data_IF_544805842071
#
_entry.id   IF_544805842071
#
_cell.length_a   1.000
_cell.length_b   1.000
_cell.length_c   1.000
_cell.angle_alpha   90.00
_cell.angle_beta   90.00
_cell.angle_gamma   90.00
#
_symmetry.space_group_name_H-M   'P 1'
#
loop_
_entity.id
_entity.type
_entity.pdbx_description
1 polymer ?
#
# COMPACT_ATOMS: atom_id res chain seq x y z
N UNK A 1 -18.06 -26.63 -54.20
CA UNK A 1 -18.19 -26.85 -52.52
C UNK A 1 -16.41 -26.11 -51.79
N UNK A 2 -15.08 -26.65 -52.43
CA UNK A 2 -14.31 -26.08 -51.26
C UNK A 2 -14.06 -24.97 -51.08
N UNK A 3 -14.25 -23.91 -51.76
CA UNK A 3 -14.40 -22.29 -51.88
C UNK A 3 -15.39 -21.64 -50.95
N UNK A 4 -16.42 -22.24 -50.62
CA UNK A 4 -17.79 -22.15 -49.77
C UNK A 4 -17.03 -22.42 -48.32
N UNK A 5 -16.30 -23.65 -48.23
CA UNK A 5 -16.32 -24.11 -46.73
C UNK A 5 -14.97 -23.19 -45.93
N UNK A 6 -14.50 -22.24 -46.77
CA UNK A 6 -12.71 -21.84 -46.69
C UNK A 6 -13.12 -20.32 -46.06
N UNK A 7 -14.44 -19.80 -46.50
CA UNK A 7 -15.07 -18.31 -46.52
C UNK A 7 -15.93 -18.59 -44.93
N UNK A 8 -16.37 -19.70 -45.18
CA UNK A 8 -17.20 -20.32 -43.37
C UNK A 8 -16.15 -20.14 -42.44
N UNK A 9 -15.15 -20.75 -42.60
CA UNK A 9 -13.99 -20.95 -41.43
C UNK A 9 -13.35 -19.71 -41.29
N UNK A 10 -13.36 -18.83 -42.55
CA UNK A 10 -12.63 -17.52 -42.35
C UNK A 10 -13.31 -16.51 -41.06
N UNK A 11 -14.81 -16.27 -41.73
CA UNK A 11 -15.82 -15.76 -41.01
C UNK A 11 -16.24 -16.21 -39.36
N UNK A 12 -16.25 -17.35 -39.37
CA UNK A 12 -16.04 -18.10 -37.56
C UNK A 12 -14.85 -17.95 -36.72
N UNK A 13 -13.20 -17.69 -37.45
CA UNK A 13 -12.30 -17.42 -36.80
C UNK A 13 -12.65 -15.96 -36.31
N UNK A 14 -13.18 -15.02 -37.24
CA UNK A 14 -12.67 -13.49 -36.75
C UNK A 14 -13.91 -13.07 -36.51
N UNK A 15 -15.39 -13.93 -36.41
CA UNK A 15 -16.14 -13.42 -35.65
C UNK A 15 -15.67 -13.78 -33.96
N UNK A 16 -15.07 -15.53 -33.85
CA UNK A 16 -14.50 -15.88 -32.54
C UNK A 16 -13.22 -14.74 -32.17
N UNK A 17 -12.45 -14.01 -32.70
CA UNK A 17 -11.49 -12.99 -32.40
C UNK A 17 -12.27 -11.75 -32.27
N UNK A 18 -13.15 -11.37 -32.87
CA UNK A 18 -13.76 -10.14 -33.09
C UNK A 18 -14.37 -10.60 -31.03
N UNK A 19 -15.29 -11.75 -30.83
CA UNK A 19 -16.05 -12.06 -29.94
C UNK A 19 -14.56 -12.12 -28.37
N UNK A 20 -13.11 -12.90 -28.59
CA UNK A 20 -12.52 -12.86 -28.16
C UNK A 20 -11.81 -11.20 -27.04
N UNK A 21 -11.55 -10.59 -28.28
CA UNK A 21 -11.31 -9.07 -28.14
C UNK A 21 -12.51 -8.39 -27.48
N UNK A 22 -13.23 -8.00 -27.73
CA UNK A 22 -14.40 -7.55 -26.67
C UNK A 22 -14.87 -8.30 -25.66
N UNK A 23 -14.43 -9.61 -25.12
CA UNK A 23 -14.57 -10.33 -23.99
C UNK A 23 -13.11 -9.71 -22.95
N UNK A 24 -12.06 -9.58 -23.66
CA UNK A 24 -10.76 -8.82 -23.11
C UNK A 24 -11.07 -7.35 -22.83
N UNK A 25 -11.76 -6.98 -23.65
CA UNK A 25 -12.24 -5.73 -23.51
C UNK A 25 -12.97 -5.02 -22.23
N UNK A 26 -13.93 -6.02 -21.91
CA UNK A 26 -14.75 -5.72 -20.71
C UNK A 26 -14.34 -6.47 -19.62
N UNK A 27 -12.99 -7.47 -19.51
CA UNK A 27 -12.76 -7.97 -18.49
C UNK A 27 -11.55 -7.61 -18.05
N UNK A 28 -10.78 -6.27 -19.28
CA UNK A 28 -9.23 -5.98 -19.21
C UNK A 28 -8.37 -5.94 -17.62
N UNK A 29 -9.68 -5.39 -17.07
CA UNK A 29 -9.04 -5.05 -15.45
C UNK A 29 -8.90 -6.19 -14.78
N UNK A 30 -9.87 -7.53 -14.70
CA UNK A 30 -9.74 -8.67 -14.17
C UNK A 30 -8.27 -9.46 -14.43
N UNK A 31 -8.21 -9.33 -15.94
CA UNK A 31 -7.22 -9.80 -16.67
C UNK A 31 -5.81 -9.76 -15.96
N UNK A 32 -5.93 -8.05 -16.16
CA UNK A 32 -4.75 -7.32 -15.94
C UNK A 32 -3.95 -7.63 -14.44
N UNK A 33 -5.15 -8.07 -13.20
CA UNK A 33 -4.83 -8.41 -11.81
C UNK A 33 -4.74 -9.96 -11.61
N UNK A 34 -4.86 -10.46 -12.58
CA UNK A 34 -4.73 -12.17 -12.42
C UNK A 34 -3.41 -12.54 -12.90
N UNK A 35 -2.86 -14.05 -12.23
CA UNK A 35 -1.67 -14.43 -13.11
C UNK A 35 -1.76 -15.02 -14.36
N UNK A 36 -1.27 -15.37 -14.94
CA UNK A 36 0.38 -14.74 -14.71
C UNK A 36 0.58 -13.22 -15.28
N UNK A 37 -0.76 -12.67 -15.72
CA UNK A 37 -0.15 -11.07 -16.54
C UNK A 37 -0.11 -9.94 -15.18
N UNK A 38 -0.39 -10.18 -14.29
CA UNK A 38 -0.64 -9.01 -12.96
C UNK A 38 0.52 -9.12 -12.64
N UNK A 39 2.50 -10.33 -12.50
CA UNK A 39 3.15 -10.00 -12.36
C UNK A 39 4.18 -9.04 -13.73
N UNK A 40 3.31 -8.68 -14.61
CA UNK A 40 3.54 -7.76 -15.81
C UNK A 40 3.29 -6.06 -15.17
N UNK A 41 1.97 -6.62 -15.02
CA UNK A 41 0.68 -5.32 -14.91
C UNK A 41 1.76 -4.40 -13.29
N UNK A 42 1.83 -5.07 -12.21
CA UNK A 42 2.37 -4.26 -11.08
C UNK A 42 3.54 -3.96 -11.37
N UNK A 43 4.38 -4.10 -12.50
CA UNK A 43 5.26 -3.46 -12.62
C UNK A 43 5.23 -2.65 -13.49
N UNK A 44 4.61 -2.33 -14.12
CA UNK A 44 4.15 -1.35 -15.93
C UNK A 44 2.61 -0.32 -15.54
N UNK A 45 1.97 -0.94 -14.33
CA UNK A 45 1.19 0.48 -13.82
C UNK A 45 0.90 1.62 -14.38
N UNK A 46 1.83 2.48 -14.44
CA UNK A 46 2.17 3.02 -15.88
C UNK A 46 1.59 3.29 -17.09
N UNK A 47 1.62 2.50 -17.64
CA UNK A 47 0.99 1.86 -19.17
C UNK A 47 -1.12 1.81 -18.83
N UNK A 48 -1.35 1.64 -17.37
CA UNK A 48 -2.60 1.27 -17.09
C UNK A 48 -3.29 2.46 -16.88
N UNK A 49 -2.31 3.55 -16.05
CA UNK A 49 -3.15 4.53 -15.61
C UNK A 49 -2.37 5.89 -15.93
N UNK A 50 -2.95 7.20 -16.43
CA UNK A 50 -1.82 8.56 -15.78
C UNK A 50 -1.83 8.42 -14.72
N UNK A 51 -0.37 8.86 -14.96
CA UNK A 51 0.65 9.00 -13.72
C UNK A 51 1.08 10.43 -13.27
N UNK A 52 1.03 10.82 -11.82
CA UNK A 52 1.99 12.05 -11.32
C UNK A 52 3.31 11.47 -10.90
N UNK A 53 4.27 11.78 -11.47
CA UNK A 53 5.39 11.58 -11.09
C UNK A 53 6.10 12.27 -9.45
N UNK A 54 6.68 11.27 -8.89
CA UNK A 54 7.46 11.89 -7.64
C UNK A 54 9.29 11.78 -8.32
N UNK A 55 9.91 12.47 -7.98
CA UNK A 55 11.00 12.66 -8.68
C UNK A 55 12.15 11.92 -7.84
N UNK A 56 12.94 11.84 -8.15
CA UNK A 56 14.06 11.02 -7.02
C UNK A 56 14.67 12.43 -6.29
N UNK A 57 15.33 11.99 -5.47
CA UNK A 57 15.99 13.31 -4.96
C UNK A 57 17.11 13.85 -5.70
N UNK A 58 17.87 15.23 -5.59
CA UNK A 58 18.31 15.52 -6.33
C UNK A 58 20.12 15.27 -5.13
N UNK A 59 19.78 14.88 -3.91
CA UNK A 59 21.21 14.07 -3.61
C UNK A 59 20.57 12.75 -3.15
N UNK A 60 20.87 11.75 -3.37
CA UNK A 60 20.51 10.33 -3.03
C UNK A 60 21.73 9.90 -1.92
N UNK A 61 20.45 9.31 -0.65
CA UNK A 61 21.08 9.30 -0.03
C UNK A 61 21.33 7.38 -0.16
N UNK A 62 22.92 6.93 -0.17
CA UNK A 62 23.15 5.44 -0.35
C UNK A 62 22.85 4.85 0.75
N UNK A 63 22.04 3.58 0.40
CA UNK A 63 22.26 2.42 1.39
C UNK A 63 23.25 1.77 1.22
N UNK A 64 24.38 1.80 2.65
CA UNK A 64 25.85 0.95 2.73
C UNK A 64 25.05 -0.38 2.22
N UNK A 65 25.88 -1.47 2.16
CA UNK A 65 25.69 -2.98 1.59
C UNK A 65 26.35 -3.24 2.84
N UNK A 66 25.43 -4.66 3.51
CA UNK A 66 26.16 -5.25 4.48
C UNK A 66 25.96 -6.66 4.32
N UNK A 67 26.12 -7.44 5.15
CA UNK A 67 26.19 -8.84 4.79
C UNK A 67 25.00 -9.67 5.61
N UNK A 68 24.04 -10.62 5.02
CA UNK A 68 23.15 -11.33 5.78
C UNK A 68 23.78 -12.43 6.82
N UNK A 69 23.90 -12.64 7.77
CA UNK A 69 24.25 -14.06 8.77
C UNK A 69 23.89 -15.44 7.53
N UNK A 70 24.63 -16.20 7.46
CA UNK A 70 24.28 -17.32 6.68
C UNK A 70 23.24 -18.16 7.72
N UNK A 71 22.63 -19.04 6.60
CA UNK A 71 21.96 -20.15 7.74
C UNK A 71 20.48 -19.53 7.93
N UNK A 72 19.69 -18.50 7.31
CA UNK A 72 18.09 -18.19 7.37
C UNK A 72 17.64 -19.21 6.94
N UNK A 73 16.43 -19.46 8.14
CA UNK A 73 15.36 -20.67 7.87
C UNK A 73 14.48 -19.89 8.62
N UNK A 74 13.24 -20.49 8.86
CA UNK A 74 12.07 -20.40 9.02
C UNK A 74 10.71 -21.28 9.32
N UNK A 75 10.35 -21.55 10.33
CA UNK A 75 9.26 -22.68 10.28
C UNK A 75 8.04 -21.69 10.36
N UNK A 76 7.46 -23.19 9.50
CA UNK A 76 5.53 -22.86 8.98
C UNK A 76 5.13 -24.43 8.71
N UNK A 77 4.03 -23.93 9.73
CA UNK A 77 3.05 -25.27 9.96
C UNK A 77 3.98 -26.62 10.12
N UNK A 78 5.05 -26.69 11.12
CA UNK A 78 6.05 -27.96 11.47
C UNK A 78 6.79 -28.27 10.19
N UNK A 79 7.58 -27.33 8.93
CA UNK A 79 7.94 -27.51 8.00
C UNK A 79 8.84 -26.08 8.41
N UNK A 80 10.60 -26.56 7.79
CA UNK A 80 11.14 -26.04 7.81
C UNK A 80 11.41 -25.56 6.44
N UNK A 81 11.72 -24.27 6.51
CA UNK A 81 11.91 -23.65 4.98
C UNK A 81 13.07 -22.40 4.73
N UNK A 82 13.34 -22.31 3.54
CA UNK A 82 14.43 -21.59 3.33
C UNK A 82 13.68 -20.15 2.56
N UNK A 83 14.48 -18.86 2.30
CA UNK A 83 14.01 -17.65 1.81
C UNK A 83 13.43 -18.16 0.13
N UNK A 84 14.39 -19.23 -0.75
CA UNK A 84 13.80 -19.22 -1.47
C UNK A 84 12.58 -19.76 -1.91
N UNK A 85 12.16 -21.12 -0.88
CA UNK A 85 11.00 -21.45 -0.91
C UNK A 85 10.25 -20.51 -0.18
N UNK A 86 10.25 -19.28 0.77
CA UNK A 86 9.37 -18.21 0.74
C UNK A 86 8.74 -17.53 -0.10
N UNK A 87 10.30 -17.12 -1.36
CA UNK A 87 9.60 -16.23 -2.23
C UNK A 87 8.88 -17.08 -3.27
N UNK A 88 9.30 -18.45 -3.65
CA UNK A 88 8.26 -19.30 -4.77
C UNK A 88 7.29 -19.27 -4.07
N UNK A 89 6.69 -20.09 -2.84
CA UNK A 89 5.55 -19.91 -2.59
C UNK A 89 4.64 -18.82 -2.31
N UNK A 90 5.36 -17.84 -2.02
CA UNK A 90 4.37 -16.17 -2.20
C UNK A 90 4.91 -15.29 -3.24
N UNK A 91 4.91 -16.20 -4.35
CA UNK A 91 5.20 -15.32 -5.62
C UNK A 91 5.94 -13.87 -5.53
N UNK A 92 7.43 -14.30 -4.49
CA UNK A 92 7.36 -12.65 -4.42
C UNK A 92 8.22 -12.07 -5.76
N UNK A 93 8.23 -10.86 -5.85
CA UNK A 93 8.76 -9.94 -6.82
C UNK A 93 10.01 -9.55 -6.89
N UNK A 94 9.73 -8.66 -5.60
CA UNK A 94 11.26 -8.07 -4.99
C UNK A 94 11.12 -8.10 -3.50
N UNK A 95 12.49 -8.34 -2.77
CA UNK A 95 12.58 -8.11 -1.93
C UNK A 95 14.37 -7.60 -1.08
N UNK A 96 13.92 -6.66 -0.35
CA UNK A 96 14.66 -5.79 0.47
C UNK A 96 15.13 -6.04 2.19
N UNK A 97 15.91 -6.17 2.60
CA UNK A 97 16.23 -6.03 4.39
C UNK A 97 17.45 -5.00 4.10
N UNK A 98 16.72 -4.27 5.57
CA UNK A 98 17.95 -3.39 6.30
C UNK A 98 18.24 -3.98 7.51
N UNK A 99 19.28 -3.91 7.83
CA UNK A 99 19.90 -4.15 9.76
C UNK A 99 21.06 -2.87 9.69
N UNK A 100 20.17 -2.55 10.82
CA UNK A 100 21.25 -1.20 11.40
C UNK A 100 21.21 -0.33 10.53
N UNK A 101 20.75 -0.06 9.22
CA UNK A 101 20.51 1.11 8.16
C UNK A 101 21.66 0.55 7.22
N UNK A 102 21.75 -0.62 7.04
CA UNK A 102 23.13 -1.16 6.00
C UNK A 102 21.61 -2.58 5.26
N UNK A 103 21.99 -2.27 4.01
CA UNK A 103 21.37 -3.45 2.70
C UNK A 103 22.15 -4.36 2.75
N UNK A 104 21.63 -5.68 3.72
CA UNK A 104 22.23 -6.82 3.94
C UNK A 104 21.69 -7.91 3.22
N UNK A 105 19.84 -7.84 2.52
CA UNK A 105 20.53 -8.66 1.45
C UNK A 105 18.94 -7.90 0.22
N UNK A 106 18.95 -8.27 -0.78
CA UNK A 106 18.18 -7.71 -1.60
C UNK A 106 18.06 -8.93 -2.91
N UNK A 107 16.99 -9.09 -3.26
CA UNK A 107 16.45 -10.04 -4.48
C UNK A 107 15.32 -9.82 -5.24
N UNK A 108 15.26 -10.38 -6.59
CA UNK A 108 14.30 -10.00 -7.59
C UNK A 108 14.19 -11.32 -8.05
N UNK A 109 12.79 -12.22 -7.29
CA UNK A 109 12.85 -13.88 -7.98
C UNK A 109 12.01 -13.24 -9.24
N UNK A 110 10.88 -12.03 -9.10
CA UNK A 110 9.97 -12.34 -10.07
C UNK A 110 10.60 -12.41 -11.43
N UNK A 111 9.98 -12.17 -12.61
CA UNK A 111 10.35 -12.43 -13.98
C UNK A 111 10.62 -11.41 -14.51
N UNK A 112 9.57 -9.70 -13.91
CA UNK A 112 9.76 -8.55 -14.49
C UNK A 112 10.06 -7.68 -13.22
N UNK A 113 10.79 -8.67 -11.86
CA UNK A 113 11.91 -7.32 -10.94
C UNK A 113 13.07 -7.22 -11.53
N UNK A 114 13.56 -5.94 -10.69
CA UNK A 114 14.94 -5.04 -10.88
C UNK A 114 15.04 -4.44 -9.58
N UNK A 115 16.03 -3.72 -9.25
CA UNK A 115 16.70 -2.70 -8.60
C UNK A 115 15.94 -1.17 -8.86
N UNK A 116 15.89 -1.00 -9.96
CA UNK A 116 15.00 -0.14 -10.54
C UNK A 116 13.71 0.09 -11.32
N UNK A 117 13.00 -1.38 -10.79
CA UNK A 117 11.90 -1.38 -11.01
C UNK A 117 10.91 -1.00 -10.07
N UNK A 118 9.71 -0.37 -10.51
CA UNK A 118 8.61 0.79 -9.59
C UNK A 118 7.75 -0.29 -9.26
N UNK A 119 7.17 -0.85 -8.14
CA UNK A 119 6.26 -2.04 -8.04
C UNK A 119 5.03 -1.20 -7.50
N UNK A 120 3.88 -1.48 -7.93
CA UNK A 120 2.29 -1.19 -7.51
C UNK A 120 2.20 -1.53 -5.86
N UNK A 121 2.17 -0.44 -5.35
CA UNK A 121 2.25 -1.04 -3.69
C UNK A 121 0.80 -1.57 -3.02
N UNK A 122 -0.08 -0.81 -4.10
CA UNK A 122 -1.20 -0.88 -3.37
C UNK A 122 -1.49 -0.42 -2.51
N UNK A 123 -2.84 -0.72 -1.08
CA UNK A 123 -2.82 -0.30 0.16
C UNK A 123 -1.26 -0.09 1.30
N UNK A 124 -0.55 0.07 0.82
CA UNK A 124 1.09 0.12 1.07
C UNK A 124 0.89 1.49 0.68
N UNK A 125 0.36 2.08 0.21
CA UNK A 125 -0.08 3.23 -0.46
C UNK A 125 -0.33 4.39 0.74
N UNK A 126 -1.36 3.58 1.70
CA UNK A 126 -1.86 4.04 2.83
C UNK A 126 -1.08 4.73 3.68
N UNK A 127 -0.22 4.01 4.27
CA UNK A 127 1.19 4.13 4.73
C UNK A 127 1.70 5.13 4.42
N UNK A 128 2.05 5.04 3.24
CA UNK A 128 2.79 6.34 2.34
C UNK A 128 2.28 7.95 3.06
N UNK A 129 0.37 7.85 2.83
CA UNK A 129 -0.79 9.32 3.03
C UNK A 129 -0.12 9.27 4.23
N UNK A 130 -0.08 8.66 5.07
CA UNK A 130 0.07 8.90 6.54
C UNK A 130 1.05 9.70 6.87
N UNK A 131 2.48 9.30 6.51
CA UNK A 131 3.77 9.81 6.64
C UNK A 131 3.52 11.46 6.17
N UNK A 132 2.68 11.26 4.88
CA UNK A 132 2.30 12.84 4.25
C UNK A 132 1.83 13.59 5.14
N UNK A 133 0.74 12.89 5.51
CA UNK A 133 -0.15 13.88 6.88
C UNK A 133 0.73 14.01 8.26
N UNK A 134 1.30 13.58 8.18
CA UNK A 134 2.37 13.63 9.85
C UNK A 134 3.14 14.84 9.45
N UNK A 135 3.77 15.08 8.40
CA UNK A 135 4.43 15.74 7.73
C UNK A 135 3.90 17.41 7.71
N UNK A 136 2.65 16.71 7.14
CA UNK A 136 1.42 18.43 7.26
C UNK A 136 1.19 18.79 8.28
N UNK A 137 0.92 17.89 9.95
CA UNK A 137 0.73 18.36 10.57
C UNK A 137 1.79 19.28 11.40
N UNK A 138 2.84 18.63 11.06
CA UNK A 138 4.43 19.12 12.11
C UNK A 138 4.66 20.67 10.99
N UNK A 139 4.16 20.69 9.65
CA UNK A 139 4.16 22.07 9.44
C UNK A 139 3.25 23.11 9.80
N UNK A 140 2.31 21.95 10.39
CA UNK A 140 1.12 23.10 10.87
C UNK A 140 -0.11 23.70 9.80
N UNK A 141 0.30 23.20 8.45
CA UNK A 141 -1.26 23.17 7.35
C UNK A 141 -2.01 22.13 7.55
N UNK A 142 -1.67 21.59 7.99
CA UNK A 142 -3.18 20.59 9.22
C UNK A 142 -3.00 20.65 10.91
N UNK A 143 -4.05 21.49 10.90
CA UNK A 143 -3.83 22.11 12.15
C UNK A 143 -4.25 21.62 13.20
N UNK A 144 -4.88 20.11 13.61
CA UNK A 144 -5.31 19.21 14.13
C UNK A 144 -5.67 17.46 13.42
N UNK A 145 -5.28 16.71 14.64
CA UNK A 145 -6.12 15.54 14.15
C UNK A 145 -7.17 15.53 14.76
N UNK A 146 -8.07 16.08 15.80
CA UNK A 146 -9.32 16.74 16.15
C UNK A 146 -10.16 17.41 14.86
N UNK A 147 -9.33 18.03 13.90
CA UNK A 147 -10.28 18.62 12.77
C UNK A 147 -10.71 17.68 12.05
N UNK A 148 -12.32 18.21 12.09
CA UNK A 148 -12.76 17.90 11.17
C UNK A 148 -12.46 17.28 9.73
N UNK A 149 -12.76 16.21 9.04
CA UNK A 149 -12.21 16.49 7.30
C UNK A 149 -12.85 17.62 6.31
N UNK A 150 -14.38 17.42 6.89
CA UNK A 150 -14.74 19.03 6.42
C UNK A 150 -14.22 19.88 5.70
N UNK A 151 -13.63 20.67 7.25
CA UNK A 151 -12.62 21.57 7.12
C UNK A 151 -11.89 22.05 6.21
N UNK A 152 -11.16 20.53 5.37
CA UNK A 152 -10.22 20.92 4.69
C UNK A 152 -10.94 20.40 2.95
N UNK A 153 -12.43 19.73 3.33
CA UNK A 153 -12.42 19.13 2.10
C UNK A 153 -14.19 19.81 2.23
N UNK A 154 -14.37 20.75 2.17
CA UNK A 154 -16.08 21.29 2.28
C UNK A 154 -17.41 20.22 1.03
N UNK A 155 -16.79 19.53 0.51
CA UNK A 155 -17.61 19.13 -0.85
C UNK A 155 -17.91 17.68 0.00
N UNK A 156 -17.52 17.35 1.28
CA UNK A 156 -17.82 16.35 1.34
C UNK A 156 -18.76 16.31 2.60
N UNK A 157 -19.22 17.78 2.87
CA UNK A 157 -20.64 17.82 4.04
C UNK A 157 -21.86 17.52 3.08
N UNK A 158 -22.37 16.96 4.36
CA UNK A 158 -23.79 15.97 4.21
C UNK A 158 -23.36 15.07 3.53
N UNK A 159 -22.62 14.38 3.82
CA UNK A 159 -22.00 13.05 3.25
C UNK A 159 -21.68 12.06 4.67
N UNK A 160 -20.98 10.54 4.94
CA UNK A 160 -20.90 10.02 5.55
C UNK A 160 -19.28 10.65 6.30
N UNK A 161 -19.21 11.25 5.59
CA UNK A 161 -17.64 12.37 5.86
C UNK A 161 -17.88 13.47 6.07
N UNK A 162 -19.08 14.06 6.80
CA UNK A 162 -19.29 15.14 7.69
C UNK A 162 -18.92 15.25 9.14
N UNK A 163 -18.74 14.01 9.51
CA UNK A 163 -18.76 14.04 11.14
C UNK A 163 -17.64 13.75 11.28
N UNK A 164 -16.36 12.86 11.18
CA UNK A 164 -15.40 12.30 11.32
C UNK A 164 -14.37 13.55 11.19
N UNK A 165 -13.14 13.03 12.45
CA UNK A 165 -12.07 13.72 12.35
C UNK A 165 -11.10 13.02 11.47
N UNK A 166 -9.91 13.57 11.35
CA UNK A 166 -8.34 12.98 10.72
C UNK A 166 -8.26 12.08 11.53
N UNK A 167 -8.38 12.07 12.92
CA UNK A 167 -7.65 11.09 13.59
C UNK A 167 -8.66 9.41 13.47
N UNK A 168 -10.00 9.78 13.09
CA UNK A 168 -11.03 8.64 12.53
C UNK A 168 -10.66 7.48 11.25
N UNK A 169 -10.27 8.66 10.40
CA UNK A 169 -9.90 8.37 8.88
C UNK A 169 -8.49 8.00 9.49
N UNK A 170 -7.52 8.34 9.92
CA UNK A 170 -6.34 7.57 10.69
C UNK A 170 -6.44 6.04 10.61
N UNK A 171 -7.47 5.87 11.50
CA UNK A 171 -7.87 5.01 12.57
C UNK A 171 -8.69 4.20 12.01
N UNK A 172 -9.13 3.88 10.95
CA UNK A 172 -10.19 3.04 9.82
C UNK A 172 -11.31 3.69 10.77
N UNK A 173 -11.73 4.22 11.51
CA UNK A 173 -13.03 4.70 12.40
C UNK A 173 -14.06 5.95 11.93
N UNK A 174 -13.65 5.86 10.74
CA UNK A 174 -14.47 7.41 10.11
C UNK A 174 -16.36 7.40 10.29
N UNK A 175 -16.45 5.41 10.07
CA UNK A 175 -18.01 5.21 10.35
C UNK A 175 -18.82 5.16 8.97
N UNK A 176 -18.10 5.55 7.81
CA UNK A 176 -18.46 5.24 6.75
C UNK A 176 -18.39 4.05 6.62
N UNK A 177 -19.84 3.55 5.70
CA UNK A 177 -20.15 2.44 5.44
C UNK A 177 -19.68 1.70 4.14
N UNK A 178 -19.78 0.18 4.63
CA UNK A 178 -19.66 -1.05 3.24
C UNK A 178 -18.47 -1.40 4.12
N UNK A 179 -18.73 -2.83 3.57
CA UNK A 179 -17.30 -3.34 3.66
C UNK A 179 -16.09 -3.14 2.64
N UNK A 180 -14.71 -3.24 2.84
CA UNK A 180 -13.61 -3.74 1.81
C UNK A 180 -13.69 -4.92 1.07
N UNK A 181 -14.83 -5.34 0.32
CA UNK A 181 -14.81 -6.59 -0.41
C UNK A 181 -14.61 -7.01 -1.80
N UNK A 182 -13.59 -7.06 -2.20
CA UNK A 182 -13.27 -7.17 -3.20
C UNK A 182 -13.99 -8.38 -4.63
N UNK A 183 -14.29 -9.00 -4.05
CA UNK A 183 -15.39 -9.65 -4.59
C UNK A 183 -16.83 -9.37 -5.33
N UNK A 184 -17.60 -8.19 -4.40
CA UNK A 184 -18.75 -7.58 -4.54
C UNK A 184 -18.54 -6.82 -5.46
N UNK A 185 -18.65 -6.29 -6.86
CA UNK A 185 -18.74 -5.41 -7.53
C UNK A 185 -19.66 -4.27 -7.43
N UNK A 186 -20.34 -4.33 -6.24
CA UNK A 186 -21.39 -3.25 -5.66
C UNK A 186 -20.30 -2.33 -4.44
N UNK A 187 -19.03 -3.29 -3.68
CA UNK A 187 -18.40 -2.86 -2.33
C UNK A 187 -17.88 -1.08 -2.92
N UNK A 188 -17.85 -0.76 -2.41
CA UNK A 188 -16.97 0.83 -2.25
C UNK A 188 -15.82 0.85 -2.86
N UNK A 189 -14.85 -0.46 -2.37
CA UNK A 189 -13.24 -0.19 -3.34
C UNK A 189 -13.45 -0.47 -4.88
N UNK A 190 -14.57 -1.33 -4.99
CA UNK A 190 -14.30 -1.79 -6.39
C UNK A 190 -15.77 -0.94 -7.24
N UNK A 191 -16.37 0.35 -6.30
CA UNK A 191 -17.02 1.14 -7.23
C UNK A 191 -15.92 2.34 -7.13
N UNK A 192 -14.84 2.57 -6.11
CA UNK A 192 -13.92 3.38 -6.31
C UNK A 192 -12.54 3.16 -7.83
N UNK A 193 -12.29 1.81 -7.99
CA UNK A 193 -12.04 1.29 -9.32
C UNK A 193 -12.03 1.57 -10.05
N UNK A 194 -14.06 0.91 -10.66
CA UNK A 194 -14.26 1.42 -11.48
C UNK A 194 -14.35 3.41 -11.67
N UNK A 195 -14.40 4.15 -11.25
CA UNK A 195 -14.18 5.57 -10.70
C UNK A 195 -13.05 5.96 -11.47
N UNK A 196 -11.67 5.42 -10.67
CA UNK A 196 -10.33 5.23 -10.88
C UNK A 196 -10.41 4.99 -12.53
N UNK A 197 -10.85 4.04 -13.00
CA UNK A 197 -10.75 3.48 -14.65
C UNK A 197 -11.46 4.26 -15.59
N UNK A 198 -12.08 5.59 -15.12
CA UNK A 198 -12.97 6.72 -15.55
C UNK A 198 -14.40 5.99 -16.42
N UNK A 199 -14.84 5.13 -15.20
CA UNK A 199 -16.50 5.17 -15.30
C UNK A 199 -17.41 5.49 -13.92
N UNK A 200 -16.96 6.95 -13.54
CA UNK A 200 -17.81 7.58 -12.71
C UNK A 200 -16.62 8.57 -12.15
N UNK A 201 -17.10 9.15 -10.69
CA UNK A 201 -16.19 10.05 -9.96
C UNK A 201 -15.77 9.62 -8.61
N UNK A 202 -14.55 10.04 -8.26
CA UNK A 202 -14.50 9.68 -6.88
C UNK A 202 -15.10 10.11 -5.87
N UNK A 203 -15.20 11.72 -6.31
CA UNK A 203 -16.28 12.38 -5.20
C UNK A 203 -17.30 11.56 -5.50
N UNK A 204 -18.02 11.41 -6.38
CA UNK A 204 -19.57 10.70 -6.30
C UNK A 204 -19.52 9.35 -5.52
N UNK A 205 -18.17 8.58 -5.78
CA UNK A 205 -18.75 7.22 -4.67
C UNK A 205 -17.98 7.22 -3.51
N UNK A 206 -17.08 8.66 -3.27
CA UNK A 206 -17.46 9.22 -1.70
C UNK A 206 -18.27 9.41 -1.10
N UNK A 207 -19.00 10.29 -1.53
CA UNK A 207 -20.04 10.46 -1.14
C UNK A 207 -21.23 9.85 -0.89
N UNK A 208 -21.33 9.20 -1.59
CA UNK A 208 -22.33 7.91 -1.88
C UNK A 208 -22.40 6.70 -0.85
N UNK A 209 -21.53 6.65 -0.15
CA UNK A 209 -21.27 5.40 0.87
C UNK A 209 -22.51 5.91 2.28
N UNK A 210 -22.91 5.27 2.97
CA UNK A 210 -24.22 5.47 4.32
C UNK A 210 -23.17 5.46 5.51
N UNK A 211 -23.67 6.72 6.69
CA UNK A 211 -22.87 5.82 7.65
C UNK A 211 -23.36 4.52 8.55
N UNK A 212 -22.60 4.07 8.40
CA UNK A 212 -22.47 2.53 9.02
C UNK A 212 -22.47 3.21 10.33
N UNK A 213 -21.68 3.53 11.57
CA UNK A 213 -21.41 4.03 12.73
C UNK A 213 -20.74 5.40 12.91
N UNK A 214 -20.92 5.46 14.16
CA UNK A 214 -20.61 6.90 14.65
C UNK A 214 -19.51 6.57 14.48
N UNK A 215 -18.55 7.69 14.52
CA UNK A 215 -17.34 8.24 14.03
C UNK A 215 -16.66 7.70 15.12
N UNK A 216 -15.00 6.59 15.61
CA UNK A 216 -14.33 6.66 16.49
C UNK A 216 -14.82 5.28 17.22
N UNK A 217 -15.64 4.79 17.11
CA UNK A 217 -16.20 3.75 17.54
C UNK A 217 -16.21 2.50 17.45
N UNK A 218 -16.05 1.62 15.88
CA UNK A 218 -15.87 1.23 15.28
C UNK A 218 -14.52 0.74 14.16
N UNK A 219 -14.09 -0.25 13.99
CA UNK A 219 -12.95 -0.42 12.71
C UNK A 219 -13.16 -0.85 11.74
N UNK A 220 -13.59 -0.19 10.56
CA UNK A 220 -13.67 -0.56 9.36
C UNK A 220 -12.99 -0.31 8.40
N UNK A 221 -12.46 -1.38 7.64
CA UNK A 221 -11.13 -1.26 7.45
C UNK A 221 -11.62 -0.39 5.69
N UNK A 222 -11.23 0.83 4.94
CA UNK A 222 -11.78 1.46 3.90
C UNK A 222 -11.14 2.28 3.12
N UNK A 223 -10.21 1.92 2.13
CA UNK A 223 -9.89 3.06 0.75
C UNK A 223 -10.16 4.11 0.82
N UNK A 224 -11.41 4.46 0.98
CA UNK A 224 -11.98 5.76 0.91
C UNK A 224 -11.77 6.95 1.82
N UNK A 225 -11.51 6.02 3.29
CA UNK A 225 -10.76 6.98 4.38
C UNK A 225 -9.38 7.80 4.09
N UNK A 226 -8.73 6.65 3.41
CA UNK A 226 -7.14 7.15 2.95
C UNK A 226 -7.46 7.70 1.46
N UNK A 227 -8.25 7.60 0.78
CA UNK A 227 -8.26 8.98 -0.48
C UNK A 227 -9.20 10.06 -0.18
N UNK A 228 -9.77 10.57 1.09
CA UNK A 228 -10.20 11.59 1.64
C UNK A 228 -8.93 12.11 2.47
N UNK A 229 -7.85 11.20 3.55
CA UNK A 229 -7.00 11.88 4.01
C UNK A 229 -5.94 12.38 2.54
N UNK A 230 -5.57 11.67 1.92
CA UNK A 230 -5.11 12.34 0.53
C UNK A 230 -5.35 13.86 -0.01
N UNK A 231 -6.96 13.65 0.01
CA UNK A 231 -7.59 15.41 -0.17
C UNK A 231 -7.22 16.39 0.76
N UNK A 232 -7.25 15.84 1.91
CA UNK A 232 -6.55 16.70 3.34
C UNK A 232 -5.62 17.27 2.69
N UNK A 233 -4.15 15.99 2.46
CA UNK A 233 -2.85 16.57 2.50
C UNK A 233 -3.36 17.81 1.35
N UNK A 234 -3.76 17.66 0.31
CA UNK A 234 -3.49 18.42 -0.55
C UNK A 234 -4.35 19.22 -0.94
N UNK A 235 -5.05 19.87 0.24
CA UNK A 235 -6.27 20.50 0.20
C UNK A 235 -5.41 21.57 1.57
N UNK A 236 -4.95 21.40 2.38
CA UNK A 236 -4.07 21.69 3.68
C UNK A 236 -3.06 22.54 3.13
N UNK A 237 -2.41 21.66 2.15
CA UNK A 237 -0.94 22.30 1.73
C UNK A 237 -1.00 23.01 0.05
N UNK A 238 -1.92 22.93 -0.68
CA UNK A 238 -2.31 23.35 -1.58
C UNK A 238 -1.79 22.99 -2.71
N UNK A 239 -1.12 21.68 -2.47
CA UNK A 239 0.09 21.27 -3.51
C UNK A 239 -0.81 19.93 -3.58
N UNK A 240 -0.89 19.79 -5.00
CA UNK A 240 -1.09 17.52 -5.48
C UNK A 240 -0.20 16.86 -4.30
N UNK A 241 -0.41 15.89 -4.33
CA UNK A 241 -0.04 14.76 -3.55
C UNK A 241 1.26 14.29 -3.90
N UNK A 242 1.04 14.33 -4.95
CA UNK A 242 2.88 13.49 -5.72
C UNK A 242 3.76 14.99 -5.61
N UNK A 243 3.22 16.09 -5.68
CA UNK A 243 4.31 16.93 -5.55
C UNK A 243 4.99 17.20 -4.33
N UNK A 244 3.85 17.40 -3.22
CA UNK A 244 3.84 16.82 -1.70
C UNK A 244 4.73 15.96 -0.95
N UNK A 245 4.12 14.74 -1.70
CA UNK A 245 5.11 13.44 -1.44
C UNK A 245 6.70 13.70 -2.19
N UNK A 246 7.00 14.05 -3.33
CA UNK A 246 8.55 14.86 -4.18
C UNK A 246 9.13 15.57 -2.96
N UNK A 247 8.45 16.58 -2.82
CA UNK A 247 9.43 17.75 -1.74
C UNK A 247 9.79 17.78 -0.27
N UNK A 248 8.92 16.68 0.36
CA UNK A 248 8.51 16.61 1.87
C UNK A 248 8.57 15.52 2.06
N UNK A 249 8.87 14.44 1.39
CA UNK A 249 9.41 12.96 1.72
C UNK A 249 10.42 12.11 0.67
N UNK A 250 10.24 12.10 -0.48
CA UNK A 250 11.01 11.85 -1.59
C UNK A 250 12.51 12.30 -1.74
N UNK A 251 12.41 13.56 -1.81
CA UNK A 251 13.98 14.36 -1.54
C UNK A 251 14.49 14.43 -0.13
N UNK A 252 13.57 14.52 0.75
CA UNK A 252 14.36 14.08 2.86
C UNK A 252 15.20 12.51 2.58
N UNK A 253 14.55 11.82 2.46
CA UNK A 253 14.99 10.33 2.69
C UNK A 253 15.71 9.94 1.55
N UNK A 254 16.50 10.93 0.25
CA UNK A 254 17.67 10.54 -0.75
C UNK A 254 16.72 9.43 -1.79
N UNK A 255 15.46 9.76 -2.20
CA UNK A 255 15.36 8.46 -2.54
C UNK A 255 16.08 8.16 -4.12
N UNK A 256 16.80 7.25 -4.60
CA UNK A 256 17.69 7.14 -5.44
C UNK A 256 16.33 6.95 -7.04
N UNK A 257 15.19 6.79 -6.68
CA UNK A 257 14.60 6.43 -8.12
C UNK A 257 13.68 7.52 -7.58
N UNK A 258 12.84 7.67 -9.18
CA UNK A 258 11.35 8.33 -9.07
C UNK A 258 10.44 7.42 -9.54
N UNK A 259 9.15 8.18 -8.19
CA UNK A 259 8.31 7.02 -7.80
C UNK A 259 6.62 7.85 -8.50
N UNK A 260 5.36 7.49 -8.57
CA UNK A 260 4.69 7.69 -9.12
C UNK A 260 3.27 7.51 -8.58
N UNK A 261 2.49 8.19 -8.07
CA UNK A 261 0.98 7.87 -7.66
C UNK A 261 0.14 7.67 -9.68
N UNK A 262 -0.32 6.68 -9.38
CA UNK A 262 -1.62 6.38 -10.29
C UNK A 262 -2.59 7.84 -10.54
N UNK A 263 -2.88 8.56 -11.31
CA UNK A 263 -4.14 9.26 -11.53
C UNK A 263 -5.65 8.31 -11.71
N UNK A 264 -6.53 9.11 -11.73
CA UNK A 264 -8.08 8.87 -11.99
C UNK A 264 -8.02 9.13 -13.68
N UNK A 265 -8.68 8.36 -14.57
CA UNK A 265 -9.02 8.75 -15.79
C UNK A 265 -10.14 9.88 -15.72
N UNK A 266 -11.22 9.97 -15.11
CA UNK A 266 -12.26 11.17 -15.15
C UNK A 266 -11.27 12.22 -14.86
N UNK A 267 -12.13 13.51 -15.19
CA UNK A 267 -11.51 14.65 -14.64
C UNK A 267 -12.06 15.23 -13.56
N UNK A 268 -12.09 16.08 -12.69
CA UNK A 268 -10.09 16.35 -12.42
C UNK A 268 -9.61 15.26 -12.15
N UNK A 269 -8.76 14.69 -12.75
CA UNK A 269 -7.69 13.90 -12.19
C UNK A 269 -7.31 14.12 -10.82
N UNK A 270 -7.17 13.08 -9.59
CA UNK A 270 -6.75 12.75 -8.64
C UNK A 270 -5.95 11.86 -8.26
N UNK A 271 -4.91 11.94 -7.50
CA UNK A 271 -4.08 10.86 -7.21
C UNK A 271 -5.04 9.72 -6.33
N UNK A 272 -4.83 8.56 -6.51
CA UNK A 272 -5.62 7.66 -5.50
C UNK A 272 -4.93 7.35 -4.13
N UNK A 273 -4.78 8.20 -3.46
CA UNK A 273 -4.06 8.08 -1.95
C UNK A 273 -4.39 7.17 -1.52
N UNK A 274 -5.26 6.43 -1.61
CA UNK A 274 -5.54 4.90 -0.86
C UNK A 274 -5.28 3.52 -1.37
N UNK A 275 -4.09 3.58 -2.67
CA UNK A 275 -3.65 2.44 -3.64
C UNK A 275 -3.03 2.58 -4.66
N UNK A 276 -2.46 3.96 -5.11
CA UNK A 276 -2.07 4.04 -6.22
C UNK A 276 -0.31 4.12 -6.52
N UNK A 277 0.38 4.00 -5.02
CA UNK A 277 1.60 4.68 -5.83
C UNK A 277 2.65 3.40 -5.70
N UNK A 278 3.26 3.86 -7.01
CA UNK A 278 4.24 2.81 -7.17
C UNK A 278 5.65 3.47 -7.05
N UNK A 279 6.73 2.50 -6.07
CA UNK A 279 8.53 2.71 -6.09
C UNK A 279 8.89 1.41 -6.17
N UNK A 280 10.33 1.58 -6.23
CA UNK A 280 11.37 0.55 -6.07
C UNK A 280 11.52 -0.01 -4.54
N UNK A 281 11.67 -1.46 -4.33
CA UNK A 281 11.77 -2.06 -3.01
C UNK A 281 12.76 -0.99 -2.37
N UNK A 282 13.92 -0.83 -2.95
CA UNK A 282 15.09 0.00 -1.83
C UNK A 282 14.47 1.26 -1.20
N UNK A 283 13.46 2.27 -2.22
CA UNK A 283 13.22 3.40 -1.97
C UNK A 283 12.03 3.54 -1.06
N UNK A 284 11.42 2.52 -1.27
CA UNK A 284 10.33 1.67 0.02
C UNK A 284 10.97 1.24 1.57
N UNK A 285 12.59 0.99 1.48
CA UNK A 285 13.52 0.45 2.45
C UNK A 285 13.58 1.92 3.46
N UNK A 286 13.70 2.91 2.43
CA UNK A 286 14.26 4.31 2.98
C UNK A 286 13.21 4.43 3.93
N UNK A 287 11.81 4.61 3.03
CA UNK A 287 10.55 4.94 4.00
C UNK A 287 10.31 4.34 5.39
N UNK A 288 10.85 2.83 5.70
CA UNK A 288 10.73 1.88 6.53
C UNK A 288 12.15 2.35 7.33
N UNK A 289 13.03 2.75 6.91
CA UNK A 289 14.40 3.24 7.86
C UNK A 289 13.58 4.68 8.63
N UNK A 290 13.21 5.56 7.79
CA UNK A 290 12.92 6.44 8.32
C UNK A 290 11.67 6.42 9.70
N UNK A 291 10.93 5.42 9.37
CA UNK A 291 10.19 5.41 10.38
C UNK A 291 10.69 4.57 11.77
N UNK A 292 11.62 3.71 11.31
CA UNK A 292 12.54 3.03 12.34
C UNK A 292 13.01 3.69 13.37
N UNK A 293 13.07 5.07 12.83
CA UNK A 293 14.32 5.81 12.88
C UNK A 293 13.42 7.16 13.77
N UNK A 294 12.25 6.48 14.20
CA UNK A 294 11.36 7.78 14.66
C UNK A 294 10.58 8.65 14.00
N UNK A 295 11.12 8.78 12.84
CA UNK A 295 10.69 9.64 11.61
C UNK A 295 11.71 10.82 10.91
N UNK A 296 13.32 10.62 11.76
CA UNK A 296 14.37 11.20 11.85
C UNK A 296 15.25 10.64 10.24
N UNK A 297 15.90 11.12 9.93
CA UNK A 297 17.05 10.83 8.52
C UNK A 297 18.34 12.12 8.72
N UNK A 298 19.37 11.19 8.83
CA UNK A 298 20.66 12.08 9.81
C UNK A 298 20.39 12.93 10.37
N UNK A 299 19.64 12.64 11.77
CA UNK A 299 19.42 13.98 12.71
C UNK A 299 18.50 14.56 12.57
N UNK A 300 18.05 15.13 11.11
CA UNK A 300 16.79 15.80 10.64
C UNK A 300 15.42 15.04 11.18
N UNK A 301 15.03 15.79 11.84
CA UNK A 301 13.24 15.11 11.83
C UNK A 301 12.58 15.44 10.68
N UNK A 302 11.66 14.60 10.41
CA UNK A 302 10.94 14.41 8.62
C UNK A 302 9.31 14.45 9.39
N UNK A 303 9.33 13.51 9.97
CA UNK A 303 8.08 13.11 10.41
C UNK A 303 7.99 13.16 11.90
N UNK A 304 7.16 13.77 12.63
CA UNK A 304 7.10 13.67 14.54
C UNK A 304 7.59 12.30 14.48
N UNK A 305 8.10 12.18 15.55
CA UNK A 305 8.23 11.32 16.68
C UNK A 305 7.08 10.65 17.17
N UNK A 306 6.55 11.35 17.54
CA UNK A 306 4.94 11.02 18.12
C UNK A 306 4.29 10.07 16.95
N UNK A 307 3.98 11.03 15.91
CA UNK A 307 3.75 10.36 14.73
C UNK A 307 3.72 8.73 14.68
N UNK A 308 5.22 8.22 14.23
CA UNK A 308 5.53 7.40 14.49
C UNK A 308 5.06 6.55 15.85
N UNK A 309 5.40 6.74 16.70
CA UNK A 309 4.70 6.22 18.06
C UNK A 309 3.43 5.50 18.01
N UNK A 310 2.45 6.64 17.32
CA UNK A 310 1.05 6.45 16.92
C UNK A 310 0.75 5.39 16.32
N UNK A 311 1.81 5.06 14.87
CA UNK A 311 1.64 4.12 14.14
C UNK A 311 1.99 2.79 14.64
N UNK A 312 2.53 2.63 15.66
CA UNK A 312 2.48 1.37 16.38
C UNK A 312 1.51 1.21 17.47
N UNK A 313 0.76 1.78 17.54
CA UNK A 313 -0.48 0.93 18.40
C UNK A 313 -1.15 2.51 18.50
N UNK A 314 -2.61 2.47 18.18
CA UNK A 314 -3.84 3.80 18.50
C UNK A 314 -3.93 4.41 20.20
N UNK A 315 -3.67 3.27 21.44
CA UNK A 315 -3.96 3.69 22.27
C UNK A 315 -5.73 3.20 22.77
N UNK A 316 -6.36 2.61 21.64
CA UNK A 316 -7.89 2.24 21.55
C UNK A 316 -7.78 0.89 21.74
N UNK A 317 -8.58 0.55 22.84
CA UNK A 317 -8.21 -0.92 23.03
C UNK A 317 -8.71 -1.99 21.90
N UNK A 318 -9.67 -1.69 21.35
CA UNK A 318 -10.38 -2.42 20.15
C UNK A 318 -9.43 -2.51 18.89
N UNK A 319 -8.76 -1.46 19.01
CA UNK A 319 -7.87 -1.67 17.62
C UNK A 319 -6.31 -2.25 18.29
N UNK A 320 -6.33 -2.82 19.31
CA UNK A 320 -5.05 -3.70 19.08
C UNK A 320 -4.79 -4.84 18.63
N UNK A 321 -3.72 -5.19 18.41
CA UNK A 321 -3.50 -6.91 18.13
C UNK A 321 -4.30 -7.73 18.67
N UNK A 322 -4.92 -8.67 18.01
CA UNK A 322 -5.66 -9.25 18.66
C UNK A 322 -7.04 -8.93 18.83
N UNK A 323 -8.05 -8.26 18.77
CA UNK A 323 -9.12 -7.35 18.89
C UNK A 323 -9.81 -7.67 17.84
N UNK A 324 -9.50 -7.47 16.72
CA UNK A 324 -9.38 -7.28 15.49
C UNK A 324 -9.91 -8.90 14.73
N UNK A 325 -9.44 -9.90 15.63
CA UNK A 325 -9.14 -11.19 15.15
C UNK A 325 -10.45 -11.94 14.48
N UNK A 326 -11.94 -11.06 14.55
CA UNK A 326 -13.03 -11.87 13.87
C UNK A 326 -12.87 -11.56 12.30
N UNK A 327 -12.21 -10.47 12.20
CA UNK A 327 -12.19 -9.79 10.75
C UNK A 327 -10.62 -9.88 10.34
N UNK A 328 -9.70 -10.08 10.52
CA UNK A 328 -8.40 -10.30 10.78
C UNK A 328 -7.09 -11.11 11.27
N UNK A 329 -6.27 -11.56 10.83
CA UNK A 329 -5.32 -12.24 11.63
C UNK A 329 -5.10 -11.66 12.77
N UNK A 330 -4.91 -12.61 13.67
CA UNK A 330 -4.97 -12.26 15.30
C UNK A 330 -3.29 -11.48 15.83
N UNK A 331 -2.32 -11.41 14.53
CA UNK A 331 -1.08 -10.75 15.04
C UNK A 331 -1.57 -9.51 14.50
N UNK A 332 -2.44 -8.77 14.38
CA UNK A 332 -2.73 -7.58 13.51
C UNK A 332 -3.41 -6.60 14.74
N UNK A 333 -2.79 -5.24 14.67
CA UNK A 333 -4.19 -4.85 15.45
C UNK A 333 -3.67 -3.11 14.34
N UNK A 334 -4.26 -2.17 14.85
CA UNK A 334 -4.23 -1.23 13.56
C UNK A 334 -4.18 0.13 14.31
N UNK A 335 -3.22 1.04 13.35
CA UNK A 335 -2.96 2.57 13.64
C UNK A 335 -2.49 3.68 12.69
N UNK A 336 -3.04 4.62 12.71
CA UNK A 336 -2.62 5.41 11.75
C UNK A 336 -2.21 5.11 10.69
N UNK A 337 -2.59 4.31 9.94
CA UNK A 337 -2.86 4.06 8.34
C UNK A 337 -1.54 2.78 8.51
N UNK A 338 -1.35 2.24 10.09
CA UNK A 338 -0.07 1.17 9.85
C UNK A 338 -0.88 -0.36 10.54
N UNK A 339 -0.66 -1.47 10.50
CA UNK A 339 -0.80 -2.67 10.94
C UNK A 339 0.04 -2.45 11.83
N UNK A 340 -0.38 -2.42 13.51
CA UNK A 340 0.62 -3.08 14.49
C UNK A 340 0.76 -4.53 14.92
N UNK A 341 2.04 -4.60 15.14
CA UNK A 341 2.46 -6.42 15.13
C UNK A 341 1.95 -6.83 17.07
N UNK A 342 2.54 -5.71 17.69
CA UNK A 342 2.72 -5.81 19.23
C UNK A 342 3.66 -6.44 19.56
N UNK A 343 3.67 -7.40 20.61
CA UNK A 343 4.82 -7.56 21.14
C UNK A 343 5.60 -7.07 21.57
N UNK A 344 7.07 -7.23 22.15
CA UNK A 344 8.01 -6.35 22.98
C UNK A 344 8.68 -5.32 21.77
N UNK A 345 8.86 -5.61 21.01
CA UNK A 345 9.42 -4.96 19.62
C UNK A 345 8.51 -3.87 19.42
N UNK A 346 6.99 -4.08 19.60
CA UNK A 346 5.64 -3.00 18.85
C UNK A 346 6.60 -2.97 17.54
N UNK A 347 6.50 -3.87 17.06
CA UNK A 347 7.33 -3.51 15.55
C UNK A 347 5.67 -3.39 14.69
N UNK A 348 5.53 -2.73 14.00
CA UNK A 348 4.51 -2.46 12.81
C UNK A 348 4.72 -2.78 11.33
N UNK A 349 3.49 -2.58 10.32
CA UNK A 349 4.03 -3.18 8.97
C UNK A 349 2.64 -2.37 7.64
N UNK A 350 3.62 -1.59 7.16
CA UNK A 350 1.99 -1.58 5.73
C UNK A 350 1.98 -2.50 4.59
N UNK A 351 0.35 -2.83 4.71
CA UNK A 351 0.30 -3.93 4.19
C UNK A 351 -0.07 -3.38 2.58
N UNK A 352 -0.27 -4.65 1.52
CA UNK A 352 -1.15 -4.07 0.31
C UNK A 352 -1.33 -5.59 -0.29
N UNK A 353 -2.87 -5.37 -0.85
CA UNK A 353 -3.01 -6.65 -1.46
C UNK A 353 -2.24 -7.19 -2.65
N UNK A 354 -2.47 -8.56 -3.21
CA UNK A 354 -1.34 -9.41 -3.45
C UNK A 354 -0.07 -9.39 -2.93
N UNK A 355 0.14 -8.63 -1.56
CA UNK A 355 1.74 -9.60 -1.07
C UNK A 355 2.79 -8.27 -0.72
N UNK A 356 2.30 -7.34 -0.85
CA UNK A 356 3.05 -6.04 -0.36
C UNK A 356 2.61 -6.13 0.73
N UNK A 357 4.54 -5.69 1.49
CA UNK A 357 4.54 -5.68 2.64
C UNK A 357 5.85 -4.37 3.03
N UNK A 358 5.65 -3.88 3.73
CA UNK A 358 6.49 -3.14 4.77
C UNK A 358 6.63 -3.09 6.25
N UNK A 359 7.13 -3.93 6.48
CA UNK A 359 7.72 -4.74 7.58
C UNK A 359 8.61 -3.56 8.62
N UNK A 360 8.67 -3.34 9.55
CA UNK A 360 9.51 -1.55 10.58
C UNK A 360 9.35 -2.85 11.84
N UNK A 361 10.93 -3.03 12.28
CA UNK A 361 10.92 -3.65 13.73
C UNK A 361 11.86 -2.24 14.49
N UNK A 362 11.24 -1.25 15.05
CA UNK A 362 12.65 0.00 15.45
C UNK A 362 13.29 -0.70 16.68
N UNK A 363 13.12 -1.93 17.23
CA UNK A 363 13.70 -2.41 18.27
C UNK A 363 14.89 -3.24 17.90
N UNK A 364 14.96 -4.02 16.77
CA UNK A 364 15.69 -4.56 16.21
C UNK A 364 16.59 -4.26 14.97
N UNK A 365 15.74 -2.86 14.74
CA UNK A 365 16.68 -1.81 13.54
C UNK A 365 16.42 -2.39 12.61
N UNK A 366 15.74 -3.03 11.89
CA UNK A 366 14.86 -4.20 10.48
C UNK A 366 14.04 -3.07 9.81
N UNK A 367 14.31 -3.30 8.68
CA UNK A 367 13.09 -3.01 7.86
C UNK A 367 12.88 -4.09 6.83
N UNK A 368 11.54 -4.43 6.34
CA UNK A 368 11.82 -5.46 5.34
C UNK A 368 10.68 -4.96 4.09
N UNK A 369 11.12 -5.00 3.15
CA UNK A 369 10.23 -4.74 1.84
C UNK A 369 10.17 -6.05 1.00
N UNK A 370 8.96 -6.59 1.01
CA UNK A 370 8.30 -7.45 0.18
C UNK A 370 7.14 -7.04 -0.75
N UNK A 371 7.06 -7.30 -2.36
CA UNK A 371 6.62 -7.14 -3.52
C UNK A 371 6.35 -8.61 -3.89
N UNK A 372 4.83 -9.04 -3.85
CA UNK A 372 4.56 -9.92 -4.50
C UNK A 372 3.48 -9.82 -5.74
N UNK A 373 3.23 -10.71 -6.40
CA UNK A 373 1.67 -11.48 -7.30
C UNK A 373 1.15 -11.76 -7.12
N UNK A 374 0.59 -11.95 -6.14
CA UNK A 374 0.21 -13.16 -5.51
C UNK A 374 -1.27 -13.73 -6.52
N UNK A 375 -1.66 -14.66 -6.82
CA UNK A 375 -2.96 -15.13 -7.71
C UNK A 375 -4.66 -14.48 -6.93
N UNK A 376 -4.36 -14.29 -5.84
CA UNK A 376 -5.86 -13.46 -5.27
C UNK A 376 -5.26 -12.26 -4.55
N UNK A 377 -6.29 -10.92 -4.37
CA UNK A 377 -6.17 -9.81 -3.69
C UNK A 377 -5.78 -10.31 -1.78
N UNK A 378 -6.37 -11.16 -1.33
CA UNK A 378 -6.29 -11.87 -0.06
C UNK A 378 -6.20 -13.27 -0.21
N UNK A 379 -5.10 -13.85 0.51
CA UNK A 379 -4.76 -14.79 0.53
C UNK A 379 -4.21 -15.03 2.50
N UNK A 380 -4.62 -15.70 3.37
CA UNK A 380 -4.41 -15.69 4.54
C UNK A 380 -3.59 -16.88 4.87
N UNK A 381 -3.26 -17.65 3.94
CA UNK A 381 -2.26 -18.86 4.09
C UNK A 381 -0.81 -18.13 3.97
N UNK A 382 -0.69 -17.20 2.50
CA UNK A 382 0.38 -16.89 2.37
C UNK A 382 0.52 -14.91 3.29
N UNK A 383 -0.05 -14.61 3.73
CA UNK A 383 -0.19 -13.47 4.88
C UNK A 383 0.45 -14.24 5.87
N UNK A 384 -0.36 -15.07 6.59
CA UNK A 384 0.55 -16.02 7.55
C UNK A 384 1.79 -16.63 7.31
N UNK A 385 2.28 -17.25 6.24
CA UNK A 385 3.60 -17.54 6.32
C UNK A 385 4.56 -16.26 5.81
N UNK A 386 4.15 -15.17 5.47
CA UNK A 386 5.39 -14.03 4.58
C UNK A 386 5.32 -13.78 6.38
N UNK A 387 4.64 -13.51 7.49
CA UNK A 387 4.53 -12.79 8.58
C UNK A 387 5.20 -13.93 9.62
N UNK A 388 5.22 -15.31 9.63
CA UNK A 388 5.88 -16.04 10.30
C UNK A 388 7.96 -16.02 9.67
N UNK A 389 7.81 -16.22 8.60
CA UNK A 389 8.92 -15.70 8.05
C UNK A 389 9.45 -14.41 8.22
N UNK A 390 9.15 -13.12 8.13
CA UNK A 390 9.42 -12.01 8.27
C UNK A 390 9.98 -11.46 10.23
N UNK A 391 8.89 -12.13 11.07
CA UNK A 391 9.36 -12.84 12.23
C UNK A 391 10.78 -13.60 12.41
N UNK A 392 10.76 -14.29 12.06
CA UNK A 392 12.06 -15.16 11.84
C UNK A 392 13.24 -14.58 11.27
N UNK A 393 13.28 -14.15 10.82
CA UNK A 393 14.61 -12.82 9.64
C UNK A 393 14.46 -12.29 10.81
N UNK A 394 13.72 -11.29 11.92
CA UNK A 394 13.77 -10.18 12.72
C UNK A 394 14.81 -10.94 13.81
N UNK A 395 14.25 -12.21 14.24
CA UNK A 395 14.95 -12.55 15.10
C UNK A 395 16.51 -13.27 14.88
N UNK A 396 16.56 -13.66 13.08
CA UNK A 396 17.76 -14.37 13.06
C UNK A 396 18.92 -12.94 12.93
N UNK A 397 18.47 -12.00 12.38
CA UNK A 397 19.41 -11.04 12.41
C UNK A 397 19.74 -10.32 13.81
N UNK A 398 18.77 -10.53 14.79
CA UNK A 398 18.41 -9.61 16.11
C UNK A 398 20.21 -10.51 17.15
N UNK A 399 19.97 -12.01 16.46
CA UNK A 399 20.67 -13.27 17.39
C UNK A 399 22.12 -13.05 16.59
N UNK A 400 22.49 -13.06 15.58
CA UNK A 400 23.72 -13.28 14.91
C UNK A 400 24.64 -12.06 15.38
N UNK A 401 25.09 -11.55 16.45
CA UNK A 401 25.94 -10.62 16.85
C UNK A 401 27.11 -11.15 17.40
#
# INVERSE_FOLDING_TARGET
MARAARWMAGGTAVAAAGAGMAWLWRHQEEVAFRRPVNEWTFTHMSTVLPVAAVPAAAQVRPLPPGDMPPGFTYEFRGTRRTLEELHARTHTTGFAVLHRGRLVHESYPGRFGGPARRFQLFSLTKSVTSVLLGIALAEGTVGSLDDKVVTYCPELAGSAFDGPTIADLLDMTSGAGGVEDYEDPQAPVNRLMRAVTGRGSILDVVRSVDTGAAPGTFFNYSTLDSQVLGWVVEAATGMPLAQYASERLWSRIGAETAAYYGLSRSRPRTAVGGGSFNATVRDMARVGLLMARGGAVDGEQVVPEEWVERGRGSGKEFLRPGALSELYPAHYGYANQWWSLGGEHRAFTGLGIYGQFLWVDPVADVVVVKTSAWPVAEDPDRDAETVAALSALVTHLATAE
#
